data_IF_055074531407
#
_entry.id   IF_055074531407
#
_cell.length_a   1.000
_cell.length_b   1.000
_cell.length_c   1.000
_cell.angle_alpha   90.00
_cell.angle_beta   90.00
_cell.angle_gamma   90.00
#
_symmetry.space_group_name_H-M   'P 1'
#
loop_
_entity.id
_entity.type
_entity.pdbx_description
1 polymer ?
#
# COMPACT_ATOMS: atom_id res chain seq x y z
N UNK A 1 5.80 -3.39 -0.38
CA UNK A 1 5.45 -4.23 0.70
C UNK A 1 4.92 -3.35 2.00
N UNK A 2 4.30 -4.13 3.39
CA UNK A 2 4.97 -3.20 4.49
C UNK A 2 5.74 -2.61 5.03
N UNK A 3 6.25 -1.32 5.42
CA UNK A 3 7.48 -1.22 5.66
C UNK A 3 8.10 -1.74 6.36
N UNK A 4 7.52 -2.26 7.51
CA UNK A 4 7.89 -3.08 8.17
C UNK A 4 8.74 -4.30 7.76
N UNK A 5 7.77 -4.90 7.19
CA UNK A 5 8.81 -5.99 6.17
C UNK A 5 9.92 -5.53 5.14
N UNK A 6 9.69 -4.45 4.84
CA UNK A 6 10.83 -3.85 3.83
C UNK A 6 11.88 -3.76 4.69
N UNK A 7 12.17 -3.18 6.17
CA UNK A 7 12.80 -2.81 6.96
C UNK A 7 13.64 -3.69 7.55
N UNK A 8 12.87 -5.06 7.74
CA UNK A 8 13.58 -6.38 8.15
C UNK A 8 13.90 -6.74 7.22
N UNK A 9 13.86 -6.89 5.70
CA UNK A 9 14.48 -7.46 4.90
C UNK A 9 16.14 -6.43 4.55
N UNK A 10 15.72 -5.55 4.83
CA UNK A 10 16.83 -4.30 4.96
C UNK A 10 18.19 -4.77 6.05
N UNK A 11 17.68 -5.17 7.11
CA UNK A 11 18.62 -5.11 8.32
C UNK A 11 19.51 -7.01 7.76
N UNK A 12 18.22 -8.10 7.87
CA UNK A 12 19.02 -8.95 6.75
C UNK A 12 19.71 -8.71 5.79
N UNK A 13 20.08 -7.87 4.98
CA UNK A 13 21.04 -8.00 4.25
C UNK A 13 20.74 -8.63 3.11
N UNK A 14 21.46 -8.60 1.82
CA UNK A 14 21.78 -9.82 0.85
C UNK A 14 20.89 -8.70 -0.40
N UNK A 15 20.66 -10.04 -1.35
CA UNK A 15 20.37 -9.29 -2.90
C UNK A 15 19.01 -8.36 -2.59
N UNK A 16 17.47 -8.75 -1.53
CA UNK A 16 16.54 -7.99 -1.58
C UNK A 16 17.23 -6.74 -0.93
N UNK A 17 17.80 -6.48 0.21
CA UNK A 17 17.74 -5.06 1.09
C UNK A 17 18.94 -4.27 -0.17
N UNK A 18 19.63 -5.13 -1.39
CA UNK A 18 20.15 -3.83 -2.50
C UNK A 18 19.23 -3.43 -2.71
N UNK A 19 17.90 -4.26 -3.45
CA UNK A 19 17.17 -3.88 -4.45
C UNK A 19 15.91 -2.81 -3.82
N UNK A 20 15.84 -3.41 -2.56
CA UNK A 20 14.82 -2.47 -1.48
C UNK A 20 15.43 -0.80 -1.36
N UNK A 21 17.16 -0.77 -0.85
CA UNK A 21 17.60 0.48 -1.19
C UNK A 21 17.75 0.98 -2.35
N UNK A 22 17.65 0.35 -3.24
CA UNK A 22 18.14 1.18 -4.58
C UNK A 22 16.41 2.07 -5.07
N UNK A 23 15.33 0.98 -4.61
CA UNK A 23 14.04 1.42 -4.64
C UNK A 23 13.44 2.76 -3.84
N UNK A 24 13.87 2.90 -2.37
CA UNK A 24 13.65 3.76 -1.18
C UNK A 24 14.79 5.00 -2.46
N UNK A 25 15.67 5.21 -2.60
CA UNK A 25 16.77 5.69 -2.99
C UNK A 25 16.28 6.50 -4.12
N UNK A 26 15.62 5.40 -5.11
CA UNK A 26 15.29 6.68 -6.45
C UNK A 26 13.73 7.05 -6.14
N UNK A 27 13.18 6.52 -4.92
CA UNK A 27 11.97 7.24 -4.43
C UNK A 27 11.95 8.60 -3.58
N UNK A 28 13.04 8.73 -3.02
CA UNK A 28 13.46 9.92 -2.40
C UNK A 28 13.82 11.24 -3.13
N UNK A 29 14.77 10.32 -4.16
CA UNK A 29 15.50 11.60 -5.29
C UNK A 29 13.93 11.76 -6.47
N UNK A 30 12.91 11.32 -6.43
CA UNK A 30 12.00 11.13 -7.27
C UNK A 30 10.82 12.46 -6.08
N UNK A 31 10.52 12.72 -5.12
CA UNK A 31 10.49 13.02 -4.29
C UNK A 31 10.85 14.61 -3.96
N UNK A 32 11.93 14.34 -3.92
CA UNK A 32 12.86 15.41 -3.59
C UNK A 32 12.89 16.85 -5.01
N UNK A 33 13.25 15.85 -6.20
CA UNK A 33 12.57 16.80 -7.60
C UNK A 33 11.36 17.29 -7.50
N UNK A 34 10.16 16.62 -7.23
CA UNK A 34 9.12 17.02 -6.89
C UNK A 34 9.05 18.39 -6.26
N UNK A 35 9.42 17.98 -5.01
CA UNK A 35 9.70 19.46 -4.04
C UNK A 35 10.06 20.21 -4.67
N UNK A 36 11.34 20.49 -5.27
CA UNK A 36 12.08 21.69 -6.16
C UNK A 36 10.90 22.46 -7.00
N UNK A 37 9.99 21.17 -7.92
CA UNK A 37 8.81 21.54 -8.80
C UNK A 37 7.75 22.05 -8.67
N UNK A 38 7.53 22.05 -7.14
CA UNK A 38 5.93 22.47 -6.10
C UNK A 38 6.99 24.11 -5.46
N UNK A 39 7.87 23.84 -5.11
CA UNK A 39 8.70 24.92 -4.43
C UNK A 39 9.02 26.24 -5.59
N UNK A 40 9.15 26.12 -6.63
CA UNK A 40 9.11 26.81 -7.66
C UNK A 40 8.26 27.34 -8.27
N UNK A 41 7.00 26.68 -8.26
CA UNK A 41 5.31 27.39 -8.76
C UNK A 41 5.18 27.65 -7.54
N UNK A 42 5.07 27.59 -6.64
CA UNK A 42 4.64 28.29 -5.18
C UNK A 42 5.08 30.18 -5.40
N UNK A 43 6.39 29.92 -5.68
CA UNK A 43 7.46 31.11 -6.17
C UNK A 43 7.07 31.88 -6.56
N UNK A 44 6.65 31.20 -7.86
CA UNK A 44 6.66 31.78 -9.23
C UNK A 44 5.27 32.67 -8.88
N UNK A 45 4.20 31.67 -8.45
CA UNK A 45 3.03 32.05 -8.13
C UNK A 45 2.63 33.67 -7.00
N UNK A 46 3.32 33.45 -5.79
CA UNK A 46 3.25 34.61 -4.97
C UNK A 46 4.12 35.59 -5.56
N UNK A 47 5.51 35.82 -6.58
CA UNK A 47 5.37 36.60 -7.24
C UNK A 47 5.22 37.80 -8.21
N UNK A 48 3.93 36.65 -9.17
CA UNK A 48 2.88 36.99 -9.80
C UNK A 48 1.47 37.49 -8.98
N UNK A 49 1.24 37.25 -7.31
CA UNK A 49 0.42 37.96 -6.32
C UNK A 49 0.86 39.30 -6.53
N UNK A 50 1.90 39.56 -6.45
CA UNK A 50 2.81 40.96 -6.01
C UNK A 50 2.21 41.90 -7.52
N UNK A 51 2.03 41.49 -8.56
CA UNK A 51 1.94 42.13 -9.60
C UNK A 51 0.79 42.40 -9.56
N UNK A 52 -0.02 41.38 -9.52
CA UNK A 52 -1.80 41.14 -9.89
C UNK A 52 -2.41 40.39 -8.90
N UNK A 53 -3.12 40.56 -8.36
CA UNK A 53 -3.98 39.34 -7.75
C UNK A 53 -5.31 38.68 -8.58
N UNK A 54 -4.75 38.04 -8.84
CA UNK A 54 -5.51 36.48 -9.58
C UNK A 54 -5.72 35.04 -9.39
N UNK A 55 -7.00 34.51 -9.53
CA UNK A 55 -7.48 33.25 -8.90
C UNK A 55 -6.68 32.24 -9.02
N UNK A 56 -5.88 31.98 -10.12
CA UNK A 56 -5.06 31.09 -10.34
C UNK A 56 -3.74 31.14 -9.70
N UNK A 57 -3.21 32.21 -9.02
CA UNK A 57 -2.09 32.45 -8.20
C UNK A 57 -2.33 31.92 -6.83
N UNK A 58 -3.36 32.27 -6.55
CA UNK A 58 -3.76 31.85 -5.21
C UNK A 58 -3.65 30.24 -5.19
N UNK A 59 -4.77 29.91 -6.43
CA UNK A 59 -4.88 28.40 -6.10
C UNK A 59 -3.74 27.51 -6.48
N UNK A 60 -2.33 28.35 -7.10
CA UNK A 60 -1.49 27.43 -7.33
C UNK A 60 -0.62 27.51 -6.09
N UNK A 61 -0.32 28.40 -5.35
CA UNK A 61 0.08 29.06 -3.64
C UNK A 61 -0.09 27.58 -3.38
N UNK A 62 -1.70 27.73 -2.86
CA UNK A 62 -2.34 26.88 -1.98
C UNK A 62 -2.37 25.29 -2.25
N UNK A 63 -2.42 24.71 -3.96
CA UNK A 63 -1.87 23.47 -4.08
C UNK A 63 -0.72 22.95 -3.89
N UNK A 64 0.36 24.25 -4.27
CA UNK A 64 1.73 23.79 -4.10
C UNK A 64 1.78 23.67 -2.64
N UNK A 65 1.76 24.48 -2.10
CA UNK A 65 2.48 24.29 0.06
C UNK A 65 1.27 23.43 0.45
N UNK A 66 0.08 22.71 0.01
CA UNK A 66 -0.09 21.36 0.22
C UNK A 66 0.64 20.25 -0.30
N UNK A 67 0.86 20.29 -1.63
CA UNK A 67 2.20 19.09 -2.13
C UNK A 67 3.05 19.14 -1.43
N UNK A 68 3.87 20.60 -1.34
CA UNK A 68 5.22 20.65 -0.42
C UNK A 68 5.54 19.75 1.23
N UNK A 69 3.88 20.00 1.80
CA UNK A 69 3.94 19.52 3.04
C UNK A 69 3.76 17.88 3.02
N UNK A 70 2.68 17.54 1.66
CA UNK A 70 2.50 15.94 2.01
C UNK A 70 4.16 15.35 1.00
N UNK A 71 4.72 15.91 0.50
CA UNK A 71 6.48 15.50 -0.03
C UNK A 71 7.09 15.50 0.99
N UNK A 72 7.18 16.32 2.12
CA UNK A 72 8.13 16.19 3.04
C UNK A 72 7.63 14.84 4.24
N UNK A 73 6.46 15.04 4.38
CA UNK A 73 5.98 13.97 5.48
C UNK A 73 6.43 12.63 4.37
N UNK A 74 6.38 12.46 3.84
CA UNK A 74 6.83 11.69 2.60
C UNK A 74 7.89 11.35 2.70
N UNK A 75 9.31 12.11 2.25
CA UNK A 75 10.65 11.98 2.91
C UNK A 75 10.52 11.88 3.97
N UNK A 76 10.54 12.35 4.79
CA UNK A 76 10.53 12.12 6.26
C UNK A 76 9.95 10.33 6.73
N UNK A 77 8.92 10.12 6.47
CA UNK A 77 9.11 8.52 6.72
C UNK A 77 9.63 7.56 6.02
N UNK A 78 10.42 7.75 4.88
CA UNK A 78 11.34 6.94 4.34
C UNK A 78 12.59 6.87 5.00
N UNK A 79 12.79 8.20 5.68
CA UNK A 79 14.25 7.90 6.48
C UNK A 79 13.35 7.50 8.14
N UNK A 80 12.81 7.58 8.41
CA UNK A 80 11.97 7.21 9.69
C UNK A 80 12.49 5.88 10.10
N UNK A 81 13.25 5.61 10.80
CA UNK A 81 13.99 3.77 11.33
C UNK A 81 12.57 3.51 12.29
N UNK A 82 11.98 4.50 13.25
CA UNK A 82 10.91 4.23 14.56
C UNK A 82 9.26 3.41 13.28
N UNK A 83 9.64 2.46 14.19
CA UNK A 83 8.27 1.44 13.52
C UNK A 83 7.00 2.23 14.12
N UNK A 84 5.69 2.23 13.28
CA UNK A 84 4.41 2.67 12.97
C UNK A 84 3.72 1.42 13.09
N UNK A 85 2.80 2.20 14.18
CA UNK A 85 1.72 0.56 13.65
C UNK A 85 0.97 0.24 12.45
N UNK A 86 1.06 1.49 11.58
CA UNK A 86 0.35 1.44 10.24
C UNK A 86 1.19 0.74 9.20
N UNK A 87 2.96 0.38 9.39
CA UNK A 87 3.70 0.31 8.74
C UNK A 87 3.76 -1.75 8.94
N UNK A 88 3.22 -2.14 9.71
CA UNK A 88 2.88 -3.34 9.62
C UNK A 88 1.29 -3.66 9.15
N UNK A 89 0.51 -3.13 8.44
CA UNK A 89 -0.56 -3.14 8.20
C UNK A 89 -0.51 -3.45 6.63
N UNK A 90 -1.22 -4.35 6.16
CA UNK A 90 -0.81 -5.00 4.57
C UNK A 90 -2.84 -3.94 4.44
N UNK A 91 -2.83 -3.84 3.05
CA UNK A 91 -3.79 -2.89 2.25
C UNK A 91 -4.09 -3.60 1.16
N UNK A 92 -5.20 -3.39 0.73
CA UNK A 92 -5.32 -3.90 -0.93
C UNK A 92 -4.17 -3.33 -2.03
N UNK A 93 -4.28 -3.95 -2.35
CA UNK A 93 -3.01 -3.75 -4.06
C UNK A 93 -1.88 -3.79 -3.34
N UNK A 94 -1.30 -3.90 -1.92
CA UNK A 94 0.05 -4.38 -1.75
C UNK A 94 0.25 -5.37 -1.91
N UNK A 95 1.75 -5.78 -1.85
CA UNK A 95 2.60 -6.84 -1.72
C UNK A 95 2.31 -7.55 -0.51
N UNK A 96 2.41 -8.79 -0.13
CA UNK A 96 2.84 -9.42 1.20
C UNK A 96 3.64 -10.59 0.88
N UNK A 97 4.14 -10.76 1.90
CA UNK A 97 4.76 -12.55 1.69
C UNK A 97 3.33 -13.31 2.12
N UNK A 98 3.17 -14.46 1.04
CA UNK A 98 2.13 -15.63 1.20
C UNK A 98 2.81 -16.81 0.83
N UNK A 99 2.64 -17.90 1.65
CA UNK A 99 3.30 -19.15 1.66
C UNK A 99 2.78 -20.11 0.82
N UNK A 100 3.24 -20.58 -0.16
CA UNK A 100 2.70 -21.56 -1.28
C UNK A 100 3.08 -22.65 -1.49
N UNK A 101 2.83 -24.18 -1.54
CA UNK A 101 3.30 -25.03 -2.14
C UNK A 101 3.95 -25.19 -3.65
N UNK A 102 4.86 -25.35 -3.76
CA UNK A 102 5.90 -25.74 -5.52
C UNK A 102 6.59 -27.29 -4.96
N UNK A 103 5.16 -28.22 -5.39
CA UNK A 103 6.36 -29.58 -5.29
C UNK A 103 5.55 -30.19 -3.98
N UNK A 104 7.36 -30.46 -3.38
CA UNK A 104 7.05 -31.27 -2.19
C UNK A 104 7.85 -29.99 -0.95
N UNK A 105 7.66 -28.33 -1.70
CA UNK A 105 8.46 -27.87 -0.60
C UNK A 105 7.29 -26.38 -0.50
N UNK A 106 7.47 -26.02 0.70
CA UNK A 106 6.71 -25.16 1.29
C UNK A 106 7.45 -23.30 0.69
N UNK A 107 7.32 -22.72 0.12
CA UNK A 107 7.91 -21.48 -0.29
C UNK A 107 6.95 -20.53 0.32
N UNK A 108 8.17 -19.31 0.28
CA UNK A 108 7.34 -17.87 0.49
C UNK A 108 7.66 -16.79 -0.22
N UNK A 109 6.25 -16.25 -1.12
CA UNK A 109 6.39 -15.55 -2.44
C UNK A 109 5.60 -14.61 -2.24
N UNK A 110 6.24 -13.10 -2.21
CA UNK A 110 5.68 -11.97 -2.53
C UNK A 110 4.42 -12.08 -3.36
N UNK A 111 3.09 -11.88 -3.11
CA UNK A 111 2.03 -11.88 -3.71
C UNK A 111 0.78 -11.09 -3.60
N UNK A 112 0.56 -10.25 -4.34
CA UNK A 112 -0.24 -9.18 -4.32
C UNK A 112 -1.23 -9.35 -3.79
N UNK A 113 -2.15 -8.68 -2.59
CA UNK A 113 -3.61 -8.44 -1.65
C UNK A 113 -4.77 -8.06 -3.05
N UNK A 114 -4.63 -9.07 -3.75
CA UNK A 114 -6.00 -8.44 -4.74
C UNK A 114 -6.55 -9.51 -5.73
N UNK A 115 -7.53 -10.20 -5.75
CA UNK A 115 -7.99 -10.89 -6.64
C UNK A 115 -8.17 -10.85 -8.05
N UNK A 116 -8.29 -11.45 -9.31
CA UNK A 116 -8.05 -11.52 -10.25
C UNK A 116 -8.44 -12.33 -11.15
N UNK A 117 -9.37 -12.53 -11.80
CA UNK A 117 -9.85 -13.58 -12.40
C UNK A 117 -9.01 -14.61 -13.28
N UNK A 118 -8.89 -15.40 -13.43
CA UNK A 118 -8.61 -16.63 -14.29
C UNK A 118 -8.29 -16.12 -15.73
N UNK A 119 -7.45 -15.51 -16.40
CA UNK A 119 -7.50 -15.36 -17.70
C UNK A 119 -7.26 -13.74 -17.61
N UNK A 120 -7.89 -12.72 -16.66
CA UNK A 120 -8.16 -11.74 -16.98
C UNK A 120 -6.23 -10.73 -16.66
N UNK A 121 -6.35 -9.88 -18.09
CA UNK A 121 -5.12 -8.93 -18.39
C UNK A 121 -5.19 -8.21 -16.92
N UNK A 122 -3.51 -7.67 -16.66
CA UNK A 122 -3.20 -6.44 -15.29
C UNK A 122 -4.21 -5.44 -15.29
N UNK A 123 -4.40 -4.40 -16.21
CA UNK A 123 -6.05 -3.77 -16.07
C UNK A 123 -7.16 -4.03 -15.45
N UNK A 124 -7.66 -4.88 -15.45
CA UNK A 124 -8.62 -5.76 -14.44
C UNK A 124 -8.48 -5.01 -13.34
N UNK A 125 -7.14 -5.18 -12.45
CA UNK A 125 -7.00 -4.92 -10.98
C UNK A 125 -7.50 -3.31 -10.80
N UNK A 126 -7.02 -2.64 -11.88
CA UNK A 126 -7.28 -1.40 -11.69
C UNK A 126 -8.30 -0.46 -12.24
N UNK A 127 -9.36 -1.27 -12.89
CA UNK A 127 -10.88 -1.18 -13.61
C UNK A 127 -11.94 -1.56 -12.25
N UNK A 128 -11.34 -2.48 -11.52
CA UNK A 128 -12.35 -3.51 -10.22
C UNK A 128 -11.49 -3.55 -8.60
N UNK A 129 -11.11 -2.54 -8.92
CA UNK A 129 -9.87 -1.95 -7.11
C UNK A 129 -10.85 -2.40 -5.89
N UNK A 130 -12.18 -2.96 -5.86
CA UNK A 130 -12.83 -3.50 -4.77
C UNK A 130 -12.84 -5.35 -5.00
N UNK A 131 -11.82 -5.58 -5.80
CA UNK A 131 -12.42 -7.37 -5.69
C UNK A 131 -10.62 -7.94 -5.10
N UNK A 132 -10.41 -7.87 -3.74
CA UNK A 132 -9.33 -8.18 -3.10
C UNK A 132 -9.87 -9.37 -2.28
N UNK A 133 -11.57 -9.42 -1.84
CA UNK A 133 -12.12 -10.53 -0.84
C UNK A 133 -12.49 -11.26 -1.86
N UNK A 134 -12.19 -13.00 -1.90
CA UNK A 134 -13.33 -13.89 -3.01
C UNK A 134 -14.49 -14.09 -1.78
N UNK A 135 -15.45 -13.89 -1.79
CA UNK A 135 -16.66 -14.66 -1.16
C UNK A 135 -16.82 -16.26 -1.22
N UNK A 136 -16.63 -16.35 0.02
CA UNK A 136 -17.06 -18.07 -0.37
C UNK A 136 -18.56 -18.02 -0.65
N UNK A 137 -19.13 -18.09 -0.73
CA UNK A 137 -20.40 -18.12 -1.37
C UNK A 137 -20.61 -17.75 -3.20
N UNK A 138 -19.09 -17.37 -3.77
CA UNK A 138 -18.88 -17.01 -4.72
C UNK A 138 -17.67 -18.15 -5.33
N UNK A 139 -16.97 -19.09 -4.59
CA UNK A 139 -15.80 -19.70 -4.72
C UNK A 139 -15.67 -20.56 -5.97
N UNK A 140 -17.02 -21.45 -5.96
CA UNK A 140 -17.68 -22.31 -7.38
C UNK A 140 -17.71 -21.96 -8.55
N UNK A 141 -18.61 -20.51 -8.23
CA UNK A 141 -18.85 -19.86 -9.42
C UNK A 141 -17.80 -18.61 -9.91
N UNK A 142 -17.75 -17.24 -9.55
CA UNK A 142 -17.10 -16.48 -9.88
C UNK A 142 -15.56 -16.90 -10.05
N UNK A 143 -15.56 -17.30 -9.25
CA UNK A 143 -13.88 -17.61 -8.66
C UNK A 143 -13.14 -19.26 -9.10
N UNK A 144 -14.57 -19.92 -10.04
CA UNK A 144 -13.70 -21.31 -10.47
C UNK A 144 -12.74 -21.71 -11.11
N UNK A 145 -12.27 -19.76 -11.51
CA UNK A 145 -10.60 -20.61 -12.26
C UNK A 145 -9.55 -20.48 -11.61
N UNK A 146 -9.98 -20.23 -10.00
CA UNK A 146 -8.64 -20.11 -9.15
C UNK A 146 -8.94 -21.19 -8.09
N UNK A 147 -10.05 -21.19 -7.47
CA UNK A 147 -10.60 -21.83 -6.67
C UNK A 147 -10.19 -23.65 -6.80
N UNK A 148 -9.63 -24.44 -6.03
CA UNK A 148 -9.11 -25.97 -6.38
C UNK A 148 -7.65 -25.80 -7.31
N UNK A 149 -7.24 -24.52 -7.59
CA UNK A 149 -6.21 -24.52 -8.36
C UNK A 149 -5.04 -24.22 -7.79
N UNK A 150 -4.85 -22.89 -7.02
CA UNK A 150 -3.74 -22.10 -6.77
C UNK A 150 -4.17 -21.96 -5.48
N UNK A 151 -3.51 -22.35 -4.04
CA UNK A 151 -3.68 -21.59 -2.89
C UNK A 151 -2.72 -21.39 -2.55
N UNK A 152 -2.87 -20.14 -1.46
CA UNK A 152 -1.45 -20.20 -0.35
C UNK A 152 -2.16 -19.98 1.14
N UNK A 153 -1.30 -19.16 1.91
CA UNK A 153 -1.12 -18.81 3.34
C UNK A 153 -1.00 -17.40 3.37
N UNK A 154 -1.48 -16.68 3.70
CA UNK A 154 -0.80 -15.52 4.72
C UNK A 154 -1.31 -15.59 5.95
N UNK A 155 -0.15 -15.41 6.46
CA UNK A 155 0.03 -14.99 7.88
C UNK A 155 -0.31 -14.00 8.73
N UNK A 156 -0.92 -13.70 9.64
CA UNK A 156 -1.59 -12.12 9.99
C UNK A 156 -1.80 -12.49 11.90
N UNK A 157 -1.64 -11.48 12.25
CA UNK A 157 -1.81 -11.75 13.86
C UNK A 157 -3.22 -10.52 14.10
N UNK A 158 -3.88 -9.73 12.70
CA UNK A 158 -5.03 -9.07 13.50
C UNK A 158 -5.56 -8.84 11.93
N UNK A 159 -6.68 -8.53 11.57
CA UNK A 159 -7.19 -8.10 10.75
C UNK A 159 -8.34 -6.88 11.04
N UNK A 160 -8.67 -6.36 10.11
CA UNK A 160 -9.41 -4.76 10.33
C UNK A 160 -10.94 -5.06 9.48
N UNK A 161 -11.82 -4.82 9.78
CA UNK A 161 -13.41 -4.66 9.07
C UNK A 161 -13.27 -3.38 9.19
N UNK A 162 -14.02 -2.50 7.65
CA UNK A 162 -15.34 -1.29 8.10
C UNK A 162 -16.36 -1.68 7.82
N UNK A 163 -17.11 -1.26 9.17
CA UNK A 163 -18.63 -1.52 9.51
C UNK A 163 -19.27 -0.11 9.41
N UNK A 164 -20.41 -0.24 9.19
CA UNK A 164 -21.28 0.71 9.42
C UNK A 164 -21.71 0.94 10.84
N UNK A 165 -21.55 1.90 12.05
CA UNK A 165 -21.93 2.22 12.76
C UNK A 165 -23.39 2.43 12.98
N UNK A 166 -24.11 2.06 14.51
CA UNK A 166 -25.36 2.95 14.45
C UNK A 166 -25.66 4.35 14.29
N UNK A 167 -24.83 5.28 14.22
CA UNK A 167 -24.98 6.56 13.61
C UNK A 167 -24.30 6.78 12.11
N UNK A 168 -24.68 5.49 11.24
CA UNK A 168 -24.40 6.13 10.30
C UNK A 168 -23.20 6.27 9.61
N UNK A 169 -22.36 6.04 10.61
CA UNK A 169 -20.71 6.87 10.08
C UNK A 169 -19.74 5.10 10.16
N UNK A 170 -18.83 5.28 9.21
CA UNK A 170 -17.90 4.04 8.90
C UNK A 170 -17.18 4.17 10.52
N UNK A 171 -17.28 3.10 11.19
CA UNK A 171 -16.08 2.22 11.94
C UNK A 171 -15.54 0.97 11.72
N UNK A 172 -13.63 1.23 12.49
CA UNK A 172 -13.25 0.61 11.60
C UNK A 172 -12.92 -0.43 13.09
N UNK A 173 -13.47 -1.80 12.86
CA UNK A 173 -13.35 -3.04 13.74
C UNK A 173 -12.17 -4.29 14.04
N UNK A 174 -11.09 -3.94 15.14
CA UNK A 174 -10.01 -4.95 15.38
C UNK A 174 -10.70 -6.04 15.37
N UNK A 175 -10.20 -7.18 14.78
CA UNK A 175 -10.13 -8.35 15.11
C UNK A 175 -8.72 -9.18 15.50
N UNK A 176 -8.69 -10.04 16.45
CA UNK A 176 -7.48 -10.62 17.20
C UNK A 176 -7.99 -11.88 17.59
N UNK A 177 -7.20 -12.91 17.10
CA UNK A 177 -7.53 -14.20 17.85
C UNK A 177 -7.38 -14.42 19.20
N UNK A 178 -8.13 -15.37 19.88
CA UNK A 178 -8.24 -15.12 21.12
C UNK A 178 -6.85 -15.80 22.26
N UNK A 179 -6.28 -16.56 21.71
CA UNK A 179 -5.09 -17.50 22.20
C UNK A 179 -3.83 -16.25 21.65
N UNK A 180 -3.90 -15.23 21.03
CA UNK A 180 -2.62 -14.35 19.97
C UNK A 180 -2.02 -15.13 19.38
N UNK A 181 -2.50 -16.23 18.97
CA UNK A 181 -1.88 -17.13 17.41
C UNK A 181 -2.12 -16.35 16.89
N UNK A 182 -0.86 -16.80 15.58
CA UNK A 182 -0.96 -16.33 14.16
C UNK A 182 -2.04 -16.63 13.44
N UNK A 183 -3.17 -16.22 12.81
CA UNK A 183 -4.12 -16.39 11.99
C UNK A 183 -3.31 -16.76 10.69
N UNK A 184 -3.65 -18.06 9.95
CA UNK A 184 -3.54 -18.61 8.84
C UNK A 184 -4.99 -18.02 7.94
N UNK A 185 -3.93 -16.76 6.86
CA UNK A 185 -5.69 -16.63 5.78
C UNK A 185 -5.64 -17.45 4.76
N UNK A 186 -6.40 -17.93 4.89
CA UNK A 186 -6.19 -18.95 3.07
C UNK A 186 -6.58 -17.60 1.66
N UNK A 187 -5.82 -17.74 0.56
CA UNK A 187 -5.39 -16.93 -0.16
C UNK A 187 -5.81 -17.81 -1.70
#
# INVERSE_FOLDING_TARGET
>A
MPKALDDALLDRGGPAADWIGKLRKRRADDLTQELFTQKRRVADAERALQVKETKKAREDVRIGTDKMGKIQVALDDLRRKESKDRDFRIYPGMHTSVIVSQGSKRIIRPMRYQCRPAGKPASYDRRYLGTYNARRDNLEGFWKGQFGYTHGVMVATRFYENVEGADGKNQILEFTPRDHEPMLIAC
#
